data_IF_977995153840
#
_entry.id   IF_977995153840
#
_cell.length_a   1.000
_cell.length_b   1.000
_cell.length_c   1.000
_cell.angle_alpha   90.00
_cell.angle_beta   90.00
_cell.angle_gamma   90.00
#
_symmetry.space_group_name_H-M   'P 1'
#
loop_
_entity.id
_entity.type
_entity.pdbx_description
1 polymer ?
#
# COMPACT_ATOMS: atom_id res chain seq x y z
N UNK A 1 -18.39 -19.79 -11.25
CA UNK A 1 -18.42 -18.66 -12.05
C UNK A 1 -18.24 -17.59 -10.56
N UNK A 2 -17.19 -16.91 -10.35
CA UNK A 2 -17.18 -15.85 -9.03
C UNK A 2 -18.04 -14.79 -9.10
N UNK A 3 -18.67 -14.73 -8.14
CA UNK A 3 -18.97 -13.36 -8.20
C UNK A 3 -18.13 -12.11 -8.44
N UNK A 4 -18.25 -10.69 -9.04
CA UNK A 4 -17.39 -9.88 -9.41
C UNK A 4 -17.91 -8.76 -8.79
N UNK A 5 -17.24 -7.45 -8.79
CA UNK A 5 -17.63 -6.34 -8.34
C UNK A 5 -17.25 -5.18 -9.69
N UNK A 6 -17.94 -3.90 -10.19
CA UNK A 6 -16.69 -3.11 -10.77
C UNK A 6 -16.33 -1.78 -9.58
N UNK A 7 -15.46 -1.96 -9.22
CA UNK A 7 -14.82 -0.75 -8.79
C UNK A 7 -14.20 0.58 -9.15
N UNK A 8 -14.91 1.63 -8.32
CA UNK A 8 -13.65 3.09 -9.26
C UNK A 8 -12.70 2.80 -7.88
N UNK A 9 -11.11 2.90 -9.40
CA UNK A 9 -9.99 3.71 -7.90
C UNK A 9 -9.88 4.97 -7.86
N UNK A 10 -9.34 5.31 -6.40
CA UNK A 10 -9.47 6.83 -6.05
C UNK A 10 -8.07 7.73 -6.71
N UNK A 11 -7.45 6.63 -6.78
CA UNK A 11 -5.94 7.67 -6.97
C UNK A 11 -5.67 6.99 -8.54
N UNK A 12 -6.09 5.68 -9.01
CA UNK A 12 -6.27 5.51 -10.56
C UNK A 12 -6.89 6.34 -11.10
N UNK A 13 -6.35 6.86 -12.40
CA UNK A 13 -7.09 7.46 -13.58
C UNK A 13 -7.00 6.53 -14.53
N UNK A 14 -7.75 6.48 -15.39
CA UNK A 14 -8.12 6.06 -17.00
C UNK A 14 -6.80 6.15 -18.21
N UNK A 15 -6.80 6.04 -19.10
CA UNK A 15 -5.91 6.56 -20.10
C UNK A 15 -5.99 8.26 -20.19
N UNK A 16 -7.25 8.81 -20.25
CA UNK A 16 -7.56 10.21 -20.02
C UNK A 16 -6.41 11.23 -19.49
N UNK A 17 -6.18 10.16 -18.07
CA UNK A 17 -5.80 10.80 -16.87
C UNK A 17 -6.74 12.13 -16.27
N UNK A 18 -8.11 11.92 -16.71
CA UNK A 18 -8.71 12.92 -15.66
C UNK A 18 -10.13 12.05 -14.95
N UNK A 19 -10.42 10.56 -15.42
CA UNK A 19 -11.47 9.98 -15.11
C UNK A 19 -10.88 8.93 -14.22
N UNK A 20 -11.34 8.49 -13.17
CA UNK A 20 -10.97 7.65 -11.96
C UNK A 20 -11.17 6.32 -13.31
N UNK A 21 -10.25 5.28 -12.82
CA UNK A 21 -10.35 4.13 -13.77
C UNK A 21 -11.33 2.95 -12.83
N UNK A 22 -11.99 2.77 -13.97
CA UNK A 22 -12.93 1.62 -13.12
C UNK A 22 -12.57 0.16 -13.53
N UNK A 23 -12.90 -0.81 -12.82
CA UNK A 23 -12.27 -2.35 -12.93
C UNK A 23 -13.38 -3.46 -12.65
N UNK A 24 -13.62 -4.35 -13.59
CA UNK A 24 -14.01 -5.69 -13.00
C UNK A 24 -13.40 -6.39 -12.11
N UNK A 25 -13.24 -6.63 -11.11
CA UNK A 25 -12.50 -7.56 -10.38
C UNK A 25 -13.60 -8.35 -9.48
N UNK A 26 -12.58 -9.56 -8.93
CA UNK A 26 -13.23 -10.66 -8.15
C UNK A 26 -13.34 -10.17 -7.35
N UNK A 27 -14.77 -11.28 -6.12
CA UNK A 27 -14.89 -10.57 -4.99
C UNK A 27 -13.70 -11.02 -4.01
N UNK A 28 -13.06 -12.29 -4.59
CA UNK A 28 -11.42 -12.38 -4.04
C UNK A 28 -10.61 -11.47 -3.72
N UNK A 29 -10.69 -10.28 -4.67
CA UNK A 29 -9.47 -9.29 -4.54
C UNK A 29 -9.76 -8.24 -3.97
N UNK A 30 -10.83 -8.04 -3.60
CA UNK A 30 -11.62 -7.08 -2.59
C UNK A 30 -11.52 -6.64 -1.41
N UNK A 31 -10.95 -6.18 0.05
CA UNK A 31 -11.14 -6.17 0.60
C UNK A 31 -11.34 -5.05 1.47
N UNK A 32 -12.23 -5.11 2.78
CA UNK A 32 -12.09 -3.58 3.80
C UNK A 32 -11.64 -3.41 3.93
N UNK A 33 -11.23 -1.81 4.10
CA UNK A 33 -10.28 -1.05 4.38
C UNK A 33 -9.89 -1.33 5.95
N UNK A 34 -8.33 -1.18 6.21
CA UNK A 34 -8.04 -2.02 7.64
C UNK A 34 -8.30 -0.90 8.67
N UNK A 35 -8.98 -1.47 9.82
CA UNK A 35 -9.17 -0.17 10.66
C UNK A 35 -7.98 0.61 10.84
N UNK A 36 -8.70 1.53 11.01
CA UNK A 36 -7.75 2.75 11.74
C UNK A 36 -6.73 2.28 12.74
N UNK A 37 -5.52 2.28 13.01
CA UNK A 37 -4.95 2.21 13.56
C UNK A 37 -4.77 3.03 14.85
N UNK A 38 -4.70 2.96 16.07
CA UNK A 38 -4.41 4.32 17.06
C UNK A 38 -3.02 5.10 17.10
N UNK A 39 -2.93 6.36 17.42
CA UNK A 39 -1.67 6.92 16.90
C UNK A 39 -0.12 6.45 17.79
N UNK A 40 -0.86 5.57 19.03
CA UNK A 40 0.18 5.12 19.89
C UNK A 40 0.70 4.13 18.94
N UNK A 41 0.46 3.35 17.96
CA UNK A 41 1.10 2.27 17.52
C UNK A 41 1.63 3.01 16.33
N UNK A 42 1.11 4.10 15.35
CA UNK A 42 1.66 4.73 14.34
C UNK A 42 2.94 5.12 14.49
N UNK A 43 3.17 5.53 15.93
CA UNK A 43 4.59 5.94 16.89
C UNK A 43 5.68 5.32 16.76
N UNK A 44 5.36 3.92 17.29
CA UNK A 44 5.95 2.60 17.00
C UNK A 44 7.14 2.18 16.04
N UNK A 45 8.27 2.42 16.46
CA UNK A 45 9.49 2.41 14.89
C UNK A 45 9.38 1.21 14.48
N UNK A 46 9.40 1.05 13.03
CA UNK A 46 9.18 -0.23 12.46
C UNK A 46 10.46 -1.08 12.89
N UNK A 47 10.81 -2.60 13.00
CA UNK A 47 11.75 -3.26 13.46
C UNK A 47 12.31 -4.00 12.04
N UNK A 48 13.58 -3.98 12.07
CA UNK A 48 14.41 -4.81 10.54
C UNK A 48 13.58 -5.89 10.73
N UNK A 49 13.16 -6.55 9.20
CA UNK A 49 12.72 -7.33 9.15
C UNK A 49 11.40 -7.71 9.20
N UNK A 50 10.48 -6.92 9.93
CA UNK A 50 9.12 -6.42 9.90
C UNK A 50 8.54 -6.30 8.51
N UNK A 51 7.05 -7.03 8.34
CA UNK A 51 6.54 -6.71 6.84
C UNK A 51 5.93 -5.63 7.20
N UNK A 52 5.45 -4.78 6.17
CA UNK A 52 4.67 -3.96 6.00
C UNK A 52 3.88 -3.51 5.03
N UNK A 53 2.96 -2.83 4.76
CA UNK A 53 2.51 -2.13 3.62
C UNK A 53 3.34 -0.50 3.73
N UNK A 54 3.63 -0.02 2.73
CA UNK A 54 4.30 1.02 2.21
C UNK A 54 3.11 1.74 0.67
N UNK A 55 3.20 2.89 1.42
CA UNK A 55 2.18 3.84 0.57
C UNK A 55 3.43 4.40 -1.15
N UNK A 56 3.31 3.78 -2.49
CA UNK A 56 4.40 4.25 -3.33
C UNK A 56 3.39 4.25 -4.36
N UNK A 57 3.32 4.88 -5.69
CA UNK A 57 2.88 5.11 -6.81
C UNK A 57 1.45 4.88 -6.41
N UNK A 58 0.45 5.81 -5.69
CA UNK A 58 -1.07 5.68 -5.32
C UNK A 58 -1.58 4.41 -4.95
N UNK A 59 -0.08 2.93 -4.76
CA UNK A 59 -1.03 1.76 -3.95
C UNK A 59 0.02 1.41 -2.59
N UNK A 60 -0.71 0.78 -2.27
CA UNK A 60 -0.02 0.31 -1.12
C UNK A 60 0.52 -1.31 -1.57
N UNK A 61 2.00 -1.17 -1.04
CA UNK A 61 3.07 -2.55 -1.59
C UNK A 61 3.92 -3.32 -0.16
N UNK A 62 3.05 -4.27 -0.34
CA UNK A 62 3.91 -5.03 0.87
C UNK A 62 5.93 -5.02 0.53
N UNK A 63 6.23 -4.98 1.70
CA UNK A 63 7.76 -4.97 1.67
C UNK A 63 8.21 -5.13 3.15
N UNK A 64 9.73 -5.45 3.13
CA UNK A 64 9.87 -6.03 4.25
C UNK A 64 11.32 -4.78 4.51
N UNK A 65 11.23 -3.94 5.94
CA UNK A 65 12.24 -3.73 6.81
C UNK A 65 13.45 -4.07 6.61
N UNK A 66 14.01 -3.47 5.50
CA UNK A 66 15.88 -3.31 5.37
C UNK A 66 16.78 -2.34 6.07
N UNK A 67 16.27 -1.53 5.99
CA UNK A 67 17.62 -0.16 6.90
C UNK A 67 16.62 0.55 7.69
N UNK A 68 17.43 0.99 8.84
CA UNK A 68 16.96 2.57 9.34
C UNK A 68 18.22 3.17 9.14
N UNK A 69 17.50 4.73 8.97
CA UNK A 69 18.88 5.73 9.12
C UNK A 69 18.32 6.70 9.55
N UNK A 70 18.01 6.98 10.94
CA UNK A 70 17.58 7.66 11.91
C UNK A 70 15.82 7.95 11.76
N UNK A 71 15.16 8.20 11.47
CA UNK A 71 13.84 8.34 11.22
C UNK A 71 12.94 7.71 9.90
N UNK A 72 14.33 7.75 8.73
CA UNK A 72 14.04 6.63 7.86
C UNK A 72 13.89 5.45 7.71
N UNK A 73 12.79 4.84 7.15
CA UNK A 73 13.00 3.39 7.18
C UNK A 73 12.92 3.43 5.59
N UNK A 74 13.84 2.15 5.05
CA UNK A 74 13.82 1.51 3.48
C UNK A 74 13.37 0.46 3.71
N UNK A 75 12.44 -0.06 2.77
CA UNK A 75 11.88 -1.08 2.63
C UNK A 75 11.62 -2.02 1.04
N UNK A 76 12.01 -2.94 1.35
CA UNK A 76 12.27 -3.62 0.26
C UNK A 76 11.19 -4.61 -0.62
N UNK A 77 10.51 -4.06 -1.31
CA UNK A 77 9.18 -4.57 -1.83
C UNK A 77 9.62 -6.36 -2.72
N UNK A 78 9.43 -7.46 -2.69
CA UNK A 78 9.28 -8.44 -3.77
C UNK A 78 8.67 -8.19 -5.13
N UNK A 79 7.94 -6.96 -5.19
CA UNK A 79 6.87 -6.90 -6.40
C UNK A 79 7.45 -5.41 -7.56
N UNK A 80 8.22 -5.00 -6.91
CA UNK A 80 8.80 -3.77 -7.84
C UNK A 80 10.29 -4.25 -7.23
N UNK A 81 10.47 -5.26 -7.18
CA UNK A 81 11.95 -5.62 -7.40
C UNK A 81 13.29 -4.20 -6.82
N UNK A 82 12.24 -3.30 -6.06
CA UNK A 82 13.24 -2.14 -5.56
C UNK A 82 13.15 -1.66 -4.22
N UNK A 83 13.95 -0.25 -4.05
CA UNK A 83 14.51 0.08 -2.41
C UNK A 83 13.52 1.28 -2.71
N UNK A 84 12.31 1.27 -2.01
CA UNK A 84 11.35 2.53 -1.92
C UNK A 84 11.47 3.40 -1.02
N UNK A 85 11.79 4.78 -0.93
CA UNK A 85 11.41 5.48 0.63
C UNK A 85 10.07 5.49 1.25
N UNK A 86 10.23 5.27 2.38
CA UNK A 86 8.78 5.32 3.05
C UNK A 86 8.62 6.68 2.98
N UNK A 87 7.47 7.14 2.25
CA UNK A 87 6.76 8.47 2.36
C UNK A 87 5.42 8.39 3.03
N UNK A 88 4.99 7.62 3.52
CA UNK A 88 4.33 7.68 4.26
C UNK A 88 4.43 6.28 5.67
N UNK A 89 3.78 6.68 6.30
CA UNK A 89 3.32 5.03 7.61
C UNK A 89 1.42 5.58 7.78
N UNK A 90 1.36 3.97 7.54
CA UNK A 90 -0.40 3.69 8.13
C UNK A 90 -0.05 4.17 9.49
N UNK A 91 -0.93 4.83 9.77
CA UNK A 91 -2.46 4.75 10.25
C UNK A 91 -3.11 3.34 10.33
#
# INVERSE_FOLDING_TARGET
MGDNYVVEYKELLEDDEFTPLNETVMVSEVRPRPPSTPQTVAKQKFTFGEVVDAYDNDGWWVGIVTRKRGCYCTFFSESTWDHMLLIQSLS
#
